data_IF_166623613483
#
_entry.id   IF_166623613483
#
_cell.length_a   1.000
_cell.length_b   1.000
_cell.length_c   1.000
_cell.angle_alpha   90.00
_cell.angle_beta   90.00
_cell.angle_gamma   90.00
#
_symmetry.space_group_name_H-M   'P 1'
#
loop_
_entity.id
_entity.type
_entity.pdbx_description
1 polymer ?
#
# COMPACT_ATOMS: atom_id res chain seq x y z
N UNK A 1 0.87 27.81 -7.68
CA UNK A 1 1.39 27.28 -6.25
C UNK A 1 1.06 25.99 -6.84
N UNK A 2 1.83 24.81 -6.42
CA UNK A 2 2.18 23.72 -6.58
C UNK A 2 2.15 22.91 -4.86
N UNK A 3 1.16 22.68 -4.19
CA UNK A 3 1.21 22.05 -3.25
C UNK A 3 -0.25 20.30 -2.91
N UNK A 4 0.52 19.27 -3.26
CA UNK A 4 -0.47 18.47 -3.54
C UNK A 4 0.88 17.48 -3.48
N UNK A 5 1.84 17.23 -2.96
CA UNK A 5 2.62 16.22 -3.10
C UNK A 5 2.33 15.73 -1.72
N UNK A 6 1.78 14.42 -2.04
CA UNK A 6 1.97 13.37 -0.82
C UNK A 6 0.15 12.66 -0.64
N UNK A 7 0.00 11.68 -1.68
CA UNK A 7 -0.74 10.22 -1.43
C UNK A 7 -0.01 9.26 -2.12
N UNK A 8 0.82 8.52 -1.77
CA UNK A 8 1.51 7.01 -2.32
C UNK A 8 -0.20 6.18 -2.08
N UNK A 9 -1.08 6.57 -2.84
CA UNK A 9 -2.70 5.70 -2.78
C UNK A 9 -2.35 4.22 -2.77
N UNK A 10 -2.06 3.53 -1.72
CA UNK A 10 -1.84 2.41 -1.64
C UNK A 10 -3.27 1.47 -1.89
N UNK A 11 -4.06 2.92 -2.11
CA UNK A 11 -5.73 2.72 -2.32
C UNK A 11 -6.01 1.56 -3.28
N UNK A 12 -4.94 1.63 -4.61
CA UNK A 12 -5.25 0.90 -5.43
C UNK A 12 -4.28 -0.64 -5.87
N UNK A 13 -3.92 -1.24 -4.75
CA UNK A 13 -2.54 -2.19 -3.98
C UNK A 13 -4.10 -3.47 -3.93
N UNK A 14 -3.55 -4.08 -4.89
CA UNK A 14 -4.89 -5.44 -4.67
C UNK A 14 -4.25 -6.12 -3.38
N UNK A 15 -5.18 -6.89 -2.24
CA UNK A 15 -5.14 -7.41 -1.26
C UNK A 15 -3.93 -8.65 -1.18
N UNK A 16 -4.03 -9.11 -2.52
CA UNK A 16 -3.40 -10.48 -2.89
C UNK A 16 -1.98 -10.19 -3.57
N UNK A 17 -1.51 -8.79 -3.74
CA UNK A 17 -0.43 -7.97 -4.49
C UNK A 17 0.71 -8.04 -3.58
N UNK A 18 1.83 -8.45 -3.76
CA UNK A 18 3.16 -8.45 -2.61
C UNK A 18 3.33 -6.51 -2.32
N UNK A 19 3.49 -6.60 -1.36
CA UNK A 19 3.62 -5.27 -0.43
C UNK A 19 4.41 -4.56 -0.66
N UNK A 20 4.44 -3.08 -1.73
CA UNK A 20 4.89 -2.10 -2.01
C UNK A 20 6.03 -1.86 -0.80
N UNK A 21 5.49 -1.91 0.71
CA UNK A 21 6.48 -2.13 1.57
C UNK A 21 7.64 -2.66 1.33
N UNK A 22 7.79 -3.67 0.46
CA UNK A 22 9.17 -4.44 0.26
C UNK A 22 9.40 -5.62 1.20
N UNK A 23 8.57 -6.07 1.85
CA UNK A 23 8.54 -7.19 3.26
C UNK A 23 8.70 -8.48 2.43
N UNK A 24 8.32 -8.58 1.72
CA UNK A 24 8.30 -9.85 0.23
C UNK A 24 6.39 -10.58 0.94
N UNK A 25 5.82 -9.82 1.76
CA UNK A 25 4.67 -10.46 2.02
C UNK A 25 3.84 -9.97 1.34
N UNK A 26 2.35 -10.49 1.37
CA UNK A 26 1.48 -10.01 0.44
C UNK A 26 0.69 -8.60 1.24
N UNK A 27 0.01 -7.90 0.24
CA UNK A 27 -0.16 -6.99 1.10
C UNK A 27 -1.49 -6.54 2.21
N UNK A 28 -2.29 -7.75 1.88
CA UNK A 28 -3.37 -8.40 2.95
C UNK A 28 -2.71 -9.05 4.33
N UNK A 29 -1.48 -9.43 4.12
CA UNK A 29 -0.60 -10.02 5.09
C UNK A 29 0.29 -8.73 5.91
N UNK A 30 0.48 -7.45 5.53
CA UNK A 30 1.45 -6.30 5.72
C UNK A 30 0.51 -5.28 6.30
N UNK A 31 0.34 -4.34 5.52
CA UNK A 31 -0.29 -2.75 5.10
C UNK A 31 -2.17 -2.98 4.95
N UNK A 32 -2.22 -4.62 4.52
CA UNK A 32 -3.74 -4.54 4.44
C UNK A 32 -4.25 -5.45 5.82
N UNK A 33 -3.66 -5.25 6.64
CA UNK A 33 -4.28 -6.37 8.05
C UNK A 33 -5.25 -5.33 8.74
N UNK A 34 -5.90 -4.83 7.92
CA UNK A 34 -7.23 -4.37 9.28
C UNK A 34 -7.73 -5.31 9.78
N UNK A 35 -7.76 -5.52 11.35
CA UNK A 35 -8.30 -6.38 12.10
C UNK A 35 -10.06 -5.92 11.60
#
# INVERSE_FOLDING_TARGET
MPAATGSADWSNVGRNDPCPCGSGRKFKKCHGVTA
#
